data_IF_241037613211
#
_entry.id   IF_241037613211
#
_cell.length_a   1.000
_cell.length_b   1.000
_cell.length_c   1.000
_cell.angle_alpha   90.00
_cell.angle_beta   90.00
_cell.angle_gamma   90.00
#
_symmetry.space_group_name_H-M   'P 1'
#
loop_
_entity.id
_entity.type
_entity.pdbx_description
1 polymer ?
#
# COMPACT_ATOMS: atom_id res chain seq x y z
N UNK A 1 10.73 7.55 -17.73
CA UNK A 1 10.35 6.70 -16.74
C UNK A 1 9.52 6.33 -17.13
N UNK A 2 8.00 5.35 -17.87
CA UNK A 2 6.63 5.31 -17.68
C UNK A 2 5.86 4.68 -16.20
N UNK A 3 4.70 5.07 -16.73
CA UNK A 3 4.22 5.21 -15.16
C UNK A 3 3.93 3.58 -14.69
N UNK A 4 3.72 2.38 -15.49
CA UNK A 4 4.23 1.51 -14.73
C UNK A 4 5.26 1.22 -14.16
N UNK A 5 6.74 1.46 -14.54
CA UNK A 5 7.75 1.52 -14.08
C UNK A 5 7.72 2.00 -12.61
N UNK A 6 7.27 3.12 -12.71
CA UNK A 6 7.41 3.98 -11.24
C UNK A 6 6.16 2.98 -10.15
N UNK A 7 5.07 2.49 -10.78
CA UNK A 7 4.23 2.04 -9.66
C UNK A 7 5.23 0.60 -9.49
N UNK A 8 5.91 0.11 -9.96
CA UNK A 8 6.89 -1.25 -9.70
C UNK A 8 7.41 -1.25 -8.61
N UNK A 9 8.47 0.02 -8.65
CA UNK A 9 9.55 0.81 -7.83
C UNK A 9 8.97 0.69 -6.48
N UNK A 10 7.50 1.77 -6.68
CA UNK A 10 6.92 1.99 -5.50
C UNK A 10 6.12 0.99 -4.38
N UNK A 11 5.90 0.14 -5.43
CA UNK A 11 5.44 -1.11 -4.92
C UNK A 11 6.41 -1.88 -3.93
N UNK A 12 7.66 -2.60 -4.88
CA UNK A 12 8.97 -3.03 -4.31
C UNK A 12 9.34 -2.61 -3.05
N UNK A 13 9.50 -0.99 -3.46
CA UNK A 13 9.74 -0.11 -1.97
C UNK A 13 9.00 -0.32 -1.02
N UNK A 14 7.81 -0.32 -1.06
CA UNK A 14 6.42 -0.40 0.17
C UNK A 14 6.93 -2.04 0.62
N UNK A 15 7.06 -2.85 -0.39
CA UNK A 15 7.29 -4.12 0.20
C UNK A 15 8.31 -4.53 1.18
N UNK A 16 9.48 -3.63 0.62
CA UNK A 16 10.78 -4.04 1.76
C UNK A 16 10.43 -2.88 2.63
N UNK A 17 9.62 -1.65 3.10
CA UNK A 17 9.52 -1.70 4.10
C UNK A 17 8.66 -2.44 5.26
N UNK A 18 7.61 -3.08 4.25
CA UNK A 18 6.73 -4.22 5.21
C UNK A 18 7.61 -5.61 5.69
N UNK A 19 9.09 -5.82 4.66
CA UNK A 19 9.59 -7.10 5.34
C UNK A 19 10.63 -6.52 6.59
N UNK A 20 10.88 -4.86 6.52
CA UNK A 20 11.63 -4.72 7.99
C UNK A 20 10.41 -4.43 9.19
N UNK A 21 8.87 -3.64 9.03
CA UNK A 21 8.16 -3.68 9.74
C UNK A 21 7.83 -5.18 10.69
N UNK A 22 7.98 -6.46 9.77
CA UNK A 22 7.73 -8.32 10.10
C UNK A 22 8.54 -8.36 11.22
N UNK A 23 10.15 -7.97 10.96
CA UNK A 23 10.57 -8.05 12.10
C UNK A 23 10.48 -7.34 13.63
N UNK A 24 10.03 -6.32 13.53
CA UNK A 24 10.10 -5.34 14.35
C UNK A 24 8.58 -4.70 15.11
N UNK A 25 7.79 -4.80 14.32
CA UNK A 25 6.15 -3.91 14.39
C UNK A 25 6.44 -2.64 14.92
N UNK A 26 7.69 -1.77 14.51
CA UNK A 26 7.18 -0.62 15.68
C UNK A 26 6.55 0.79 14.98
N UNK A 27 6.20 1.45 15.12
CA UNK A 27 5.63 2.82 14.71
C UNK A 27 6.33 3.72 13.70
N UNK A 28 7.66 3.37 14.00
CA UNK A 28 8.59 4.21 12.83
C UNK A 28 8.84 3.32 11.70
N UNK A 29 8.84 2.10 11.74
CA UNK A 29 8.91 1.19 10.66
C UNK A 29 7.47 1.12 9.74
N UNK A 30 6.26 1.23 10.53
CA UNK A 30 4.90 1.29 9.75
C UNK A 30 4.87 2.43 9.32
N UNK A 31 5.56 3.73 9.24
CA UNK A 31 5.51 4.65 8.78
C UNK A 31 6.36 4.98 7.53
N UNK A 32 7.08 3.96 7.66
CA UNK A 32 7.92 3.75 6.31
C UNK A 32 6.73 3.37 5.17
N UNK A 33 6.14 2.25 5.62
CA UNK A 33 5.27 1.48 4.93
C UNK A 33 4.08 3.01 4.28
N UNK A 34 3.43 3.00 5.47
CA UNK A 34 2.90 4.47 5.07
C UNK A 34 3.07 5.54 4.16
N UNK A 35 4.29 5.83 4.26
CA UNK A 35 5.17 7.01 2.47
C UNK A 35 4.82 6.37 1.40
N UNK A 36 4.88 4.80 1.75
CA UNK A 36 5.64 4.42 0.41
C UNK A 36 4.65 4.28 -0.22
N UNK A 37 2.87 3.84 0.41
CA UNK A 37 1.89 3.50 0.02
C UNK A 37 1.36 4.67 -0.21
N UNK A 38 1.46 6.12 0.39
CA UNK A 38 0.73 7.17 -0.14
C UNK A 38 1.78 8.23 -1.58
N UNK A 39 2.85 7.25 -1.78
CA UNK A 39 3.25 7.93 -3.11
C UNK A 39 2.51 6.30 -4.37
N UNK A 40 2.24 5.23 -3.83
CA UNK A 40 1.78 4.43 -4.61
C UNK A 40 0.40 4.48 -4.56
N UNK A 41 -0.33 5.58 -3.71
CA UNK A 41 -1.75 5.30 -4.04
C UNK A 41 -2.05 7.03 -4.76
N UNK A 42 -1.00 7.73 -4.68
CA UNK A 42 -1.10 9.18 -5.84
C UNK A 42 -0.84 8.66 -7.20
N UNK A 43 0.22 7.15 -7.16
CA UNK A 43 0.61 7.06 -8.73
C UNK A 43 -0.47 6.63 -9.46
N UNK A 44 -1.11 5.17 -8.56
CA UNK A 44 -2.47 4.44 -9.11
C UNK A 44 -3.49 5.39 -9.62
N UNK A 45 -4.02 6.47 -8.69
CA UNK A 45 -4.75 7.31 -9.28
C UNK A 45 -4.74 8.20 -10.50
N UNK A 46 -3.28 8.28 -10.63
CA UNK A 46 -3.19 8.60 -12.07
C UNK A 46 -3.33 7.76 -12.99
N UNK A 47 -2.63 6.55 -12.69
CA UNK A 47 -3.27 5.39 -13.51
C UNK A 47 -3.87 4.97 -14.10
N UNK A 48 -5.49 5.24 -13.16
CA UNK A 48 -6.46 5.01 -12.90
C UNK A 48 -7.19 5.74 -14.69
N UNK A 49 -6.42 6.98 -15.29
CA UNK A 49 -6.90 7.35 -16.29
C UNK A 49 -6.10 6.92 -17.62
N UNK A 50 -5.46 5.74 -17.28
CA UNK A 50 -4.31 5.73 -18.27
C UNK A 50 -4.79 3.82 -18.55
N UNK A 51 -5.23 3.57 -17.80
CA UNK A 51 -5.25 2.05 -17.75
C UNK A 51 -6.82 1.28 -18.94
N UNK A 52 -6.30 0.34 -18.84
CA UNK A 52 -7.28 -0.34 -19.97
C UNK A 52 -8.21 -0.74 -19.21
N UNK A 53 -9.72 -0.89 -19.66
CA UNK A 53 -10.81 -1.29 -18.94
C UNK A 53 -11.22 -2.98 -18.35
N UNK A 54 -9.87 -3.71 -18.46
CA UNK A 54 -9.75 -5.09 -18.12
C UNK A 54 -8.52 -5.48 -17.25
N UNK A 55 -8.35 -4.30 -16.64
CA UNK A 55 -7.39 -3.71 -15.37
C UNK A 55 -7.73 -3.09 -14.29
N UNK A 56 -9.01 -2.05 -14.86
CA UNK A 56 -9.55 -0.89 -13.84
C UNK A 56 -10.56 -1.77 -12.80
N UNK A 57 -10.96 -3.24 -12.68
CA UNK A 57 -10.98 -3.38 -11.51
C UNK A 57 -10.58 -3.90 -10.42
N UNK A 58 -9.00 -4.31 -10.74
CA UNK A 58 -8.22 -5.04 -9.97
C UNK A 58 -7.46 -3.77 -9.61
N UNK A 59 -7.28 -2.52 -10.15
CA UNK A 59 -6.72 -1.20 -9.70
C UNK A 59 -7.86 -0.59 -8.51
N UNK A 60 -8.91 -0.73 -8.63
CA UNK A 60 -9.77 -0.26 -7.60
C UNK A 60 -9.61 -1.33 -6.44
N UNK A 61 -10.10 -2.23 -6.48
CA UNK A 61 -9.82 -3.25 -5.28
C UNK A 61 -8.17 -2.83 -4.75
N UNK A 62 -7.10 -2.98 -5.28
CA UNK A 62 -5.78 -1.94 -4.95
C UNK A 62 -5.64 -0.73 -4.36
N UNK A 63 -6.63 0.05 -4.77
CA UNK A 63 -7.28 1.25 -4.33
C UNK A 63 -7.44 1.22 -2.97
N UNK A 64 -8.89 0.55 -2.85
CA UNK A 64 -9.88 0.11 -1.24
C UNK A 64 -8.42 -0.35 -0.31
N UNK A 65 -7.51 -1.69 -0.93
CA UNK A 65 -6.73 -1.98 0.19
C UNK A 65 -6.13 -0.79 0.61
N UNK A 66 -5.72 0.04 -0.01
CA UNK A 66 -4.87 1.03 0.36
C UNK A 66 -5.45 2.25 1.17
N UNK A 67 -6.21 2.37 0.92
CA UNK A 67 -7.63 3.09 1.72
C UNK A 67 -7.92 2.40 3.28
N UNK A 68 -8.03 0.94 3.31
CA UNK A 68 -8.56 0.32 4.35
C UNK A 68 -7.10 0.20 5.29
N UNK A 69 -6.11 0.20 4.78
CA UNK A 69 -4.39 0.42 5.03
C UNK A 69 -4.73 2.02 5.99
N UNK A 70 -4.96 2.96 5.38
CA UNK A 70 -4.16 4.36 5.49
C UNK A 70 -5.63 4.98 6.91
N UNK A 71 -6.56 4.40 6.94
CA UNK A 71 -7.84 4.35 8.20
C UNK A 71 -6.90 3.84 9.11
N UNK A 72 -6.99 2.62 8.86
CA UNK A 72 -6.11 1.56 10.47
C UNK A 72 -4.92 2.72 10.66
N UNK A 73 -4.18 3.03 9.98
CA UNK A 73 -2.85 3.52 10.27
C UNK A 73 -3.07 4.58 11.37
N UNK A 74 -3.89 5.60 10.63
CA UNK A 74 -4.54 6.76 11.33
C UNK A 74 -5.15 6.43 12.21
N UNK A 75 -6.01 6.06 12.76
CA UNK A 75 -6.70 5.31 13.78
C UNK A 75 -5.91 5.07 15.12
N UNK A 76 -4.38 4.45 14.34
CA UNK A 76 -3.65 3.61 15.45
C UNK A 76 -2.86 4.70 16.19
N UNK A 77 -2.35 5.47 14.50
CA UNK A 77 -1.18 6.97 14.98
C UNK A 77 -1.68 7.58 16.00
N UNK A 78 -3.07 7.98 16.23
CA UNK A 78 -3.88 8.70 16.90
C UNK A 78 -3.37 8.19 18.95
N UNK A 79 -3.05 7.25 18.77
CA UNK A 79 -2.64 6.77 20.35
C UNK A 79 -1.14 7.00 20.39
N UNK A 80 -0.42 7.14 19.29
CA UNK A 80 1.46 6.77 19.34
C UNK A 80 2.18 8.40 20.05
N UNK A 81 2.74 8.00 21.27
CA UNK A 81 3.38 9.15 21.67
C UNK A 81 4.97 8.81 21.58
N UNK A 82 5.79 7.92 21.10
CA UNK A 82 7.04 8.13 20.86
C UNK A 82 7.01 6.66 19.39
N UNK A 83 8.17 7.29 18.71
CA UNK A 83 8.99 6.42 17.79
C UNK A 83 8.89 4.62 17.94
N UNK A 84 9.36 3.95 19.01
CA UNK A 84 9.55 3.28 18.99
C UNK A 84 8.24 2.04 19.60
N UNK A 85 7.00 2.78 19.92
CA UNK A 85 6.16 2.19 19.94
C UNK A 85 5.62 0.66 19.25
N UNK A 86 4.86 -0.14 20.04
CA UNK A 86 4.59 -1.20 19.32
C UNK A 86 3.44 -0.55 18.10
N UNK A 87 3.44 -1.23 16.81
CA UNK A 87 2.24 -1.04 15.79
C UNK A 87 1.91 -1.98 15.35
N UNK A 88 0.93 -2.19 15.51
CA UNK A 88 0.29 -3.84 15.07
C UNK A 88 -0.82 -3.47 14.33
N UNK A 89 -1.21 -3.88 13.48
CA UNK A 89 -2.16 -4.21 12.54
C UNK A 89 -2.92 -5.09 12.62
N UNK A 90 -4.77 -5.25 13.16
CA UNK A 90 -5.69 -5.91 13.30
C UNK A 90 -6.41 -5.82 11.73
N UNK A 91 -6.23 -7.31 10.96
CA UNK A 91 -7.12 -6.96 9.79
C UNK A 91 -8.15 -6.48 9.58
N UNK A 92 -9.21 -5.60 9.13
CA UNK A 92 -10.69 -5.48 9.14
C UNK A 92 -11.60 -6.37 8.52
N UNK A 93 -12.47 -6.97 9.38
CA UNK A 93 -13.26 -7.75 8.62
C UNK A 93 -14.01 -6.97 7.41
N UNK A 94 -13.90 -8.24 6.39
CA UNK A 94 -14.42 -7.78 4.92
C UNK A 94 -13.34 -6.94 3.98
N UNK A 95 -12.17 -6.31 4.68
CA UNK A 95 -11.23 -5.69 4.00
C UNK A 95 -10.72 -6.28 2.88
N UNK A 96 -10.17 -5.32 1.70
CA UNK A 96 -9.54 -5.96 0.45
C UNK A 96 -8.71 -6.41 1.14
N UNK A 97 -8.20 -7.55 0.04
CA UNK A 97 -6.84 -8.73 0.08
C UNK A 97 -5.69 -7.58 -0.55
N UNK A 98 -4.63 -8.09 0.04
CA UNK A 98 -3.57 -7.26 -1.39
C UNK A 98 -3.45 -7.77 -2.71
N UNK A 99 -4.12 -6.86 -3.53
CA UNK A 99 -4.35 -7.32 -5.03
C UNK A 99 -2.99 -7.95 -5.66
N UNK A 100 -2.78 -8.93 -5.36
CA UNK A 100 -1.15 -9.66 -6.28
C UNK A 100 -2.13 -9.95 -7.70
N UNK A 101 -2.84 -10.05 -7.87
CA UNK A 101 -3.18 -9.98 -9.91
C UNK A 101 -3.04 -8.85 -10.15
N UNK A 102 -3.70 -7.71 -9.55
CA UNK A 102 -3.58 -6.38 -10.24
C UNK A 102 -1.33 -6.49 -10.34
N UNK A 103 -0.74 -6.47 -9.53
CA UNK A 103 0.56 -6.57 -9.78
C UNK A 103 1.27 -7.78 -10.57
N UNK A 104 0.40 -8.39 -11.32
CA UNK A 104 0.98 -9.75 -11.84
C UNK A 104 0.65 -9.07 -13.00
N UNK A 105 -0.76 -8.83 -13.45
CA UNK A 105 -0.97 -8.37 -14.87
C UNK A 105 -0.38 -7.15 -15.16
N UNK A 106 0.38 -6.01 -14.42
CA UNK A 106 1.36 -5.22 -14.97
C UNK A 106 2.56 -5.75 -15.21
N UNK A 107 3.09 -6.90 -14.53
CA UNK A 107 4.53 -7.49 -15.29
C UNK A 107 4.33 -8.09 -16.58
N UNK A 108 3.15 -8.20 -17.19
CA UNK A 108 2.54 -8.83 -18.42
C UNK A 108 2.43 -7.32 -19.48
N UNK A 109 2.24 -5.84 -19.29
CA UNK A 109 2.23 -5.23 -19.64
C UNK A 109 3.59 -4.37 -20.02
#
# INVERSE_FOLDING_TARGET
>A
MGIINKIKIIKDRSEFAYQEYLKNKKYYQAKRIYNANTELMAILKEFQFLCDNNIIEDLYRCIFHLEDWFLQFEKLESGIHNLDEDFVFTRLEYSFEFPSEFFNKLNEL
#
